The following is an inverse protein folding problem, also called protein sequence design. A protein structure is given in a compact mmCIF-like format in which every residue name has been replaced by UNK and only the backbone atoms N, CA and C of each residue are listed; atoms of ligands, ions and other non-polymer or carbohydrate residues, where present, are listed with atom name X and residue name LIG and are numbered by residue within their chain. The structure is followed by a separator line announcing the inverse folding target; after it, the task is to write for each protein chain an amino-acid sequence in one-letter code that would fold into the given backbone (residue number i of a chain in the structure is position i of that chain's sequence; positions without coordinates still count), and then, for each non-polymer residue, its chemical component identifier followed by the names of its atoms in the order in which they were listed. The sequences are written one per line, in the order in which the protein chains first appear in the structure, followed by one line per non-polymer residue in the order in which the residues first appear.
data_IF_298028849232
#
_entry.id   IF_298028849232
#
_cell.length_a   1.000
_cell.length_b   1.000
_cell.length_c   1.000
_cell.angle_alpha   90.00
_cell.angle_beta   90.00
_cell.angle_gamma   90.00
#
_symmetry.space_group_name_H-M   'P 1'
#
loop_
_entity.id
_entity.type
_entity.pdbx_description
1 polymer ?
#
# COMPACT_ATOMS: atom_id res chain seq x y z
N UNK A 1 15.66 12.54 -5.23
CA UNK A 1 14.55 11.64 -4.84
C UNK A 1 13.13 12.73 -4.43
N UNK A 2 11.73 13.02 -5.26
CA UNK A 2 10.42 12.94 -4.80
C UNK A 2 9.92 12.46 -3.71
N UNK A 3 9.12 12.69 -2.51
CA UNK A 3 8.79 12.24 -1.64
C UNK A 3 7.59 12.78 -1.77
N UNK A 4 5.85 11.90 -2.17
CA UNK A 4 4.73 12.78 -2.03
C UNK A 4 3.82 11.67 -0.84
N UNK A 5 3.65 12.93 -0.22
CA UNK A 5 2.01 12.39 0.34
C UNK A 5 1.08 13.21 0.46
N UNK A 6 -0.33 11.80 0.59
CA UNK A 6 -1.30 12.63 0.46
C UNK A 6 -2.27 12.20 1.70
N UNK A 7 -2.66 12.89 2.83
CA UNK A 7 -3.53 13.07 3.63
C UNK A 7 -4.88 13.42 3.92
N UNK A 8 -5.62 12.22 4.05
CA UNK A 8 -6.81 12.59 4.14
C UNK A 8 -7.20 11.92 5.65
N UNK A 9 -8.97 12.26 5.79
CA UNK A 9 -9.72 11.45 6.94
C UNK A 9 -10.72 10.91 6.55
N UNK A 10 -11.01 9.63 7.18
CA UNK A 10 -12.52 9.09 6.68
C UNK A 10 -13.11 8.90 7.82
N UNK A 11 -14.83 9.20 7.64
CA UNK A 11 -15.55 8.79 8.97
C UNK A 11 -15.79 7.66 9.20
N UNK A 12 -15.52 6.93 9.83
CA UNK A 12 -15.70 5.48 10.24
C UNK A 12 -17.02 5.01 9.71
N UNK A 13 -18.31 5.83 9.83
CA UNK A 13 -19.75 5.39 9.00
C UNK A 13 -19.56 5.15 7.95
N UNK A 14 -18.86 5.37 7.00
CA UNK A 14 -18.16 5.91 5.41
C UNK A 14 -17.31 4.27 5.06
N UNK A 15 -16.68 3.81 5.75
CA UNK A 15 -16.76 2.87 5.45
C UNK A 15 -16.31 1.63 4.20
N UNK A 16 -17.77 1.45 3.88
CA UNK A 16 -18.08 0.41 3.34
C UNK A 16 -18.36 1.49 1.69
N UNK A 17 -18.69 2.62 1.75
CA UNK A 17 -18.35 3.69 0.61
C UNK A 17 -17.63 4.84 1.05
N UNK A 18 -16.29 4.81 1.27
CA UNK A 18 -15.32 5.81 1.77
C UNK A 18 -15.52 7.20 1.22
N UNK A 19 -15.89 8.22 2.07
CA UNK A 19 -15.66 9.60 1.56
C UNK A 19 -14.67 9.81 1.86
N UNK A 20 -13.32 10.49 1.41
CA UNK A 20 -11.87 10.85 2.15
C UNK A 20 -12.18 11.98 2.21
N UNK A 21 -11.79 12.90 3.52
CA UNK A 21 -12.27 14.45 3.68
C UNK A 21 -11.20 14.84 4.01
N UNK A 22 -10.98 16.19 3.87
CA UNK A 22 -9.87 16.69 4.34
C UNK A 22 -8.91 16.65 3.07
N UNK A 23 -8.56 16.07 1.77
CA UNK A 23 -7.30 15.85 1.42
C UNK A 23 -6.87 16.67 1.10
N UNK A 24 -5.12 16.50 1.50
CA UNK A 24 -4.12 17.52 1.10
C UNK A 24 -3.22 16.88 0.15
N UNK A 25 -2.26 16.62 -0.46
CA UNK A 25 -1.23 16.88 -1.22
C UNK A 25 -0.25 17.17 -0.46
N UNK A 26 0.98 16.79 -0.05
CA UNK A 26 2.44 17.55 -0.17
C UNK A 26 3.46 16.87 -1.06
N UNK A 27 4.00 17.44 -1.94
CA UNK A 27 5.14 17.22 -2.71
C UNK A 27 6.79 17.51 -1.74
N UNK A 28 7.58 17.04 -1.72
CA UNK A 28 8.93 17.52 -1.19
C UNK A 28 10.08 16.90 -1.87
N UNK A 29 10.96 17.92 -2.02
CA UNK A 29 12.13 17.63 -2.50
C UNK A 29 13.50 17.40 -2.11
N UNK A 30 13.96 16.52 -1.48
CA UNK A 30 14.72 16.34 -0.81
C UNK A 30 14.82 14.81 0.13
N UNK A 31 14.73 14.48 1.00
CA UNK A 31 14.77 13.23 1.66
C UNK A 31 13.76 13.08 2.54
N UNK A 32 13.48 11.41 2.38
CA UNK A 32 11.78 11.19 3.13
C UNK A 32 12.06 11.29 4.20
N UNK A 33 12.90 11.47 5.43
CA UNK A 33 13.01 11.85 6.51
C UNK A 33 12.12 13.73 6.62
N UNK A 34 13.22 14.13 5.67
CA UNK A 34 12.25 15.69 6.00
C UNK A 34 11.06 15.97 5.68
N UNK A 35 10.62 15.05 4.31
CA UNK A 35 9.02 14.64 4.45
C UNK A 35 8.26 14.50 5.16
N UNK A 36 8.54 13.43 6.08
CA UNK A 36 8.02 13.30 7.40
C UNK A 36 7.83 14.20 8.60
N UNK A 37 8.81 14.95 8.68
CA UNK A 37 8.79 16.01 9.56
C UNK A 37 8.05 17.05 9.61
N UNK A 38 7.88 17.53 7.86
CA UNK A 38 7.36 18.31 7.50
C UNK A 38 6.07 18.37 7.78
N UNK A 39 5.14 16.63 7.61
CA UNK A 39 4.25 16.63 7.69
C UNK A 39 3.35 16.69 8.99
N UNK A 40 4.48 16.45 10.09
CA UNK A 40 3.94 15.56 11.40
C UNK A 40 3.14 16.58 12.31
N UNK A 41 3.05 18.12 11.96
CA UNK A 41 2.15 19.17 12.31
C UNK A 41 0.49 18.75 11.95
N UNK A 42 0.76 18.45 10.95
CA UNK A 42 -0.51 18.54 9.76
C UNK A 42 -1.26 17.14 10.11
N UNK A 43 -1.04 16.25 10.19
CA UNK A 43 -1.08 14.55 10.85
C UNK A 43 -1.59 14.92 12.00
N UNK A 44 -1.21 15.36 13.03
CA UNK A 44 -1.18 16.03 14.69
C UNK A 44 -2.70 16.46 14.71
N UNK A 45 -2.98 17.50 13.81
CA UNK A 45 -4.27 18.52 13.89
C UNK A 45 -5.31 17.59 13.02
N UNK A 46 -4.80 15.98 12.88
CA UNK A 46 -6.11 15.50 12.08
C UNK A 46 -6.14 14.45 13.18
N UNK A 47 -5.98 14.39 14.57
CA UNK A 47 -5.81 13.85 15.07
C UNK A 47 -5.20 12.45 15.45
N UNK A 48 -3.56 12.46 14.79
CA UNK A 48 -2.40 11.44 14.58
C UNK A 48 -2.10 10.93 16.40
N UNK A 49 -1.96 10.02 17.03
CA UNK A 49 -2.48 9.60 17.89
C UNK A 49 -3.27 9.42 18.90
N UNK A 50 -4.60 9.60 18.93
CA UNK A 50 -6.04 9.99 19.56
C UNK A 50 -6.84 8.85 18.11
N UNK A 51 -6.51 9.00 16.72
CA UNK A 51 -7.82 8.49 16.33
C UNK A 51 -6.82 7.47 15.85
N UNK A 52 -7.71 6.06 14.61
CA UNK A 52 -6.59 5.08 14.17
C UNK A 52 -6.09 5.79 12.92
N UNK A 53 -5.03 5.27 12.67
CA UNK A 53 -4.52 5.93 11.54
C UNK A 53 -3.47 5.15 10.46
N UNK A 54 -4.01 4.82 9.25
CA UNK A 54 -3.20 4.08 8.38
C UNK A 54 -2.18 4.40 7.67
N UNK A 55 -0.95 4.19 7.40
CA UNK A 55 0.04 4.53 6.53
C UNK A 55 0.13 3.41 5.57
N UNK A 56 -0.21 3.86 4.25
CA UNK A 56 -0.77 3.53 3.10
C UNK A 56 0.71 3.53 2.04
N UNK A 57 1.46 2.69 1.74
CA UNK A 57 2.52 2.90 1.03
C UNK A 57 2.62 1.49 -0.29
N UNK A 58 3.48 2.21 -0.91
CA UNK A 58 3.33 1.65 -2.39
C UNK A 58 4.30 0.11 -1.89
N UNK A 59 4.95 -0.51 -1.00
CA UNK A 59 5.86 -1.47 -0.70
C UNK A 59 7.50 -1.47 -0.35
N UNK A 60 7.66 -0.17 -0.27
CA UNK A 60 9.07 0.41 -0.06
C UNK A 60 9.74 0.12 1.15
N UNK A 61 10.51 -1.01 1.57
CA UNK A 61 10.80 -0.81 2.61
C UNK A 61 11.68 0.00 3.66
N UNK A 62 12.42 1.07 2.70
CA UNK A 62 13.07 2.39 3.43
C UNK A 62 12.07 3.18 4.10
N UNK A 63 10.60 3.11 3.01
CA UNK A 63 9.56 4.16 3.68
C UNK A 63 9.32 3.53 4.68
N UNK A 64 8.49 2.21 4.60
CA UNK A 64 7.93 1.59 5.39
C UNK A 64 8.98 1.48 7.06
N UNK A 65 10.09 1.75 7.25
CA UNK A 65 11.01 1.39 7.81
C UNK A 65 10.74 3.07 8.64
N UNK A 66 11.14 3.97 7.61
CA UNK A 66 11.29 5.30 7.97
C UNK A 66 9.58 5.62 8.66
N UNK A 67 8.56 5.04 7.92
CA UNK A 67 7.07 5.61 8.73
C UNK A 67 7.17 4.98 9.92
N UNK A 68 7.80 3.71 10.80
CA UNK A 68 7.59 3.00 11.73
C UNK A 68 8.11 4.28 12.95
N UNK A 69 9.49 5.11 12.12
CA UNK A 69 10.03 5.77 13.26
C UNK A 69 9.31 6.85 13.04
N UNK A 70 8.76 7.41 11.97
CA UNK A 70 8.27 8.80 12.13
C UNK A 70 6.84 8.70 12.33
N UNK A 71 5.63 7.62 11.92
CA UNK A 71 4.21 7.78 12.64
C UNK A 71 4.18 6.35 13.31
N UNK A 72 4.95 6.08 14.83
CA UNK A 72 4.46 4.18 15.13
C UNK A 72 3.73 4.67 15.62
N UNK A 73 2.43 5.13 15.88
CA UNK A 73 0.76 4.64 16.04
C UNK A 73 0.12 4.65 14.98
N UNK A 74 0.59 4.54 13.74
CA UNK A 74 -0.12 4.58 12.19
C UNK A 74 0.16 2.66 12.13
N UNK A 75 -0.83 2.33 11.68
CA UNK A 75 -0.59 1.04 11.18
C UNK A 75 0.01 1.52 9.77
N UNK A 76 1.18 0.41 9.38
CA UNK A 76 1.54 0.39 8.15
C UNK A 76 0.75 -0.77 7.65
N UNK A 77 0.36 -0.61 5.71
CA UNK A 77 -0.49 -1.28 4.86
C UNK A 77 0.35 -1.10 4.04
N UNK A 78 0.23 -2.19 2.85
CA UNK A 78 0.97 -2.17 1.75
C UNK A 78 -0.66 -1.70 0.68
N UNK A 79 -0.19 -0.88 -0.30
CA UNK A 79 -1.04 -0.16 -1.20
C UNK A 79 -1.48 -1.26 -2.16
N UNK A 80 -3.04 -1.67 -2.37
CA UNK A 80 -3.74 -3.06 -3.02
C UNK A 80 -3.08 -2.59 -4.79
N UNK A 81 -3.11 -1.13 -4.86
CA UNK A 81 -3.04 -0.95 -6.62
C UNK A 81 -1.28 -1.83 -6.69
N UNK A 82 -0.36 -1.41 -5.75
CA UNK A 82 0.88 -2.07 -5.97
C UNK A 82 1.11 -3.18 -5.82
N UNK A 83 0.52 -4.19 -5.62
CA UNK A 83 0.45 -5.16 -5.46
C UNK A 83 -0.29 -6.15 -6.08
N UNK A 84 -1.26 -5.65 -6.97
CA UNK A 84 -1.58 -6.07 -7.96
C UNK A 84 -1.05 -5.77 -9.35
N UNK A 85 -0.26 -4.66 -9.30
CA UNK A 85 0.76 -4.33 -10.44
C UNK A 85 1.96 -5.29 -10.42
N UNK A 86 2.63 -5.83 -9.26
CA UNK A 86 3.36 -6.58 -8.66
C UNK A 86 3.11 -8.36 -9.12
N UNK A 87 1.42 -8.65 -8.80
CA UNK A 87 1.31 -9.71 -9.61
C UNK A 87 0.94 -9.65 -10.87
N UNK A 88 0.99 -8.87 -11.83
CA UNK A 88 0.68 -8.86 -13.40
C UNK A 88 2.13 -8.69 -14.05
N UNK A 89 3.00 -8.34 -13.35
CA UNK A 89 4.38 -8.25 -13.53
C UNK A 89 5.14 -9.81 -13.06
N UNK A 90 4.72 -10.15 -11.79
CA UNK A 90 5.19 -11.81 -12.20
C UNK A 90 4.18 -12.48 -12.60
N UNK A 91 3.22 -12.45 -13.24
CA UNK A 91 2.43 -13.27 -14.10
C UNK A 91 3.21 -13.61 -15.78
N UNK A 92 3.67 -12.55 -16.04
CA UNK A 92 4.17 -12.24 -17.41
C UNK A 92 5.77 -13.35 -17.34
N UNK A 93 6.25 -13.60 -16.45
CA UNK A 93 7.07 -14.71 -16.53
C UNK A 93 6.43 -16.56 -16.85
N UNK A 94 5.47 -16.77 -16.72
CA UNK A 94 5.46 -17.76 -16.71
C UNK A 94 3.86 -18.10 -18.06
N UNK A 95 2.89 -16.71 -18.24
CA UNK A 95 2.68 -16.82 -19.79
C UNK A 95 1.99 -15.61 -20.25
N UNK A 96 2.03 -15.18 -21.49
CA UNK A 96 2.36 -14.37 -22.57
C UNK A 96 1.68 -13.09 -22.04
N UNK A 97 1.83 -12.28 -22.26
CA UNK A 97 1.12 -10.79 -21.71
C UNK A 97 0.07 -10.68 -22.92
N UNK A 98 -0.94 -9.84 -22.19
CA UNK A 98 -2.82 -10.77 -22.62
C UNK A 98 -3.18 -11.62 -22.40
N UNK A 99 -2.95 -12.47 -22.29
CA UNK A 99 -3.27 -14.33 -22.35
C UNK A 99 -4.43 -14.28 -21.37
N UNK A 100 -5.19 -14.93 -21.75
CA UNK A 100 -6.70 -15.65 -20.77
C UNK A 100 -5.87 -16.11 -19.27
N UNK A 101 -4.83 -16.74 -19.65
CA UNK A 101 -4.33 -17.52 -18.60
C UNK A 101 -3.58 -16.80 -17.02
N UNK A 102 -2.88 -15.29 -17.75
CA UNK A 102 -2.22 -14.23 -17.08
C UNK A 102 -3.57 -13.60 -15.88
N UNK A 103 -4.16 -13.56 -16.79
CA UNK A 103 -5.90 -12.82 -16.18
C UNK A 103 -5.98 -13.46 -15.16
N UNK A 104 -6.46 -15.19 -15.57
CA UNK A 104 -7.03 -16.06 -14.49
C UNK A 104 -5.89 -16.59 -13.36
N UNK A 105 -4.79 -16.14 -13.63
CA UNK A 105 -3.65 -16.57 -12.48
C UNK A 105 -3.27 -15.37 -11.87
N UNK A 106 -3.65 -14.02 -12.12
CA UNK A 106 -3.79 -12.31 -11.06
C UNK A 106 -5.04 -12.65 -10.47
N UNK A 107 -6.40 -13.25 -11.08
CA UNK A 107 -7.27 -13.58 -10.28
C UNK A 107 -7.70 -14.02 -9.16
N UNK A 108 -7.12 -15.54 -9.48
CA UNK A 108 -7.18 -16.12 -8.73
C UNK A 108 -6.13 -15.57 -6.77
N UNK A 109 -5.16 -15.45 -7.20
CA UNK A 109 -4.24 -14.50 -6.25
C UNK A 109 -4.60 -12.99 -5.60
N UNK A 110 -5.78 -12.48 -6.19
CA UNK A 110 -6.41 -11.87 -6.06
C UNK A 110 -7.18 -12.24 -4.85
N UNK A 111 -7.99 -13.14 -5.26
CA UNK A 111 -8.99 -14.07 -4.41
C UNK A 111 -7.98 -14.13 -3.12
N UNK A 112 -7.24 -14.66 -3.07
CA UNK A 112 -6.30 -15.25 -1.99
C UNK A 112 -5.96 -14.45 -1.32
N UNK A 113 -5.02 -13.16 -1.74
CA UNK A 113 -4.78 -11.90 -0.71
C UNK A 113 -6.37 -11.34 0.05
N UNK A 114 -7.20 -10.97 -0.82
CA UNK A 114 -8.44 -10.62 -0.31
C UNK A 114 -8.89 -11.76 0.95
N UNK A 115 -8.53 -12.91 1.23
CA UNK A 115 -8.86 -13.99 2.25
C UNK A 115 -7.81 -13.64 3.08
N UNK A 116 -6.92 -13.06 3.30
CA UNK A 116 -5.69 -13.06 4.01
C UNK A 116 -4.69 -14.11 3.83
N UNK A 117 -4.68 -15.12 2.64
CA UNK A 117 -3.66 -16.27 2.35
C UNK A 117 -2.69 -15.79 1.64
N UNK A 118 -2.05 -14.43 2.40
CA UNK A 118 -0.78 -14.57 1.95
C UNK A 118 0.11 -15.67 1.83
N UNK A 119 0.36 -16.56 2.94
CA UNK A 119 1.62 -17.60 2.26
C UNK A 119 1.23 -18.55 1.40
N UNK A 120 -0.01 -19.04 0.63
CA UNK A 120 -0.52 -19.43 -0.21
C UNK A 120 -0.03 -18.97 -1.56
N UNK A 121 -0.07 -17.40 -1.73
CA UNK A 121 0.00 -16.60 -2.66
C UNK A 121 2.02 -16.44 -3.26
N UNK A 122 2.55 -16.54 -1.84
CA UNK A 122 4.08 -17.12 -1.95
C UNK A 122 4.59 -18.44 -2.14
N UNK A 123 3.55 -19.77 -1.84
CA UNK A 123 3.99 -20.71 -2.17
C UNK A 123 4.01 -21.42 -3.41
N UNK A 124 2.51 -20.81 -4.17
CA UNK A 124 2.36 -20.73 -5.20
C UNK A 124 3.32 -20.38 -6.67
N UNK A 125 4.58 -19.28 -6.15
CA UNK A 125 5.39 -19.18 -6.99
C UNK A 125 6.28 -20.07 -7.22
N UNK A 126 6.36 -21.54 -6.42
CA UNK A 126 7.51 -22.93 -6.78
C UNK A 126 7.29 -23.50 -8.13
N UNK A 127 8.25 -23.18 -8.86
CA UNK A 127 7.22 -23.88 -10.08
C UNK A 127 7.62 -25.44 -10.16
N UNK A 128 6.52 -25.96 -10.72
CA UNK A 128 5.98 -27.52 -10.94
C UNK A 128 7.26 -27.83 -11.80
N UNK A 129 8.28 -28.63 -11.45
CA UNK A 129 9.24 -28.99 -12.23
C UNK A 129 8.35 -29.34 -13.98
N UNK A 130 8.90 -29.54 -14.86
CA UNK A 130 8.54 -29.93 -16.14
C UNK A 130 8.99 -31.54 -16.39
#
# INVERSE_FOLDING_TARGET
MATVFTLYTIDPQTLTSPDPQNRRVYAFLGSKRAACEAIRAEVTKRGYGQIPALFLSDGDSELAALAGECFPEARACVDWIHVVERLWSATYVFHPEGSSEAAEWVKARKAWLMAGSVGTVIRSYIPQPQ
#
